data_IF_498049382490
#
_entry.id   IF_498049382490
#
_cell.length_a   1.000
_cell.length_b   1.000
_cell.length_c   1.000
_cell.angle_alpha   90.00
_cell.angle_beta   90.00
_cell.angle_gamma   90.00
#
_symmetry.space_group_name_H-M   'P 1'
#
loop_
_entity.id
_entity.type
_entity.pdbx_description
1 polymer ?
#
# COMPACT_ATOMS: atom_id res chain seq x y z
N UNK A 1 2.86 -6.37 29.50
CA UNK A 1 1.21 -6.66 29.26
C UNK A 1 0.64 -5.55 29.49
N UNK A 2 0.67 -4.50 28.95
CA UNK A 2 -0.23 -3.19 29.25
C UNK A 2 -1.48 -3.28 29.47
N UNK A 3 -1.83 -2.77 30.77
CA UNK A 3 -3.72 -3.24 31.12
C UNK A 3 -3.97 -1.40 30.96
N UNK A 4 -4.16 -1.90 29.82
CA UNK A 4 -4.95 -0.13 29.22
C UNK A 4 -5.85 -0.28 29.20
N UNK A 5 -6.89 1.10 29.83
CA UNK A 5 -8.45 0.96 30.06
C UNK A 5 -9.21 0.83 28.70
N UNK A 6 -9.80 -0.28 28.08
CA UNK A 6 -10.30 -0.63 26.80
C UNK A 6 -11.91 0.11 27.06
N UNK A 7 -11.57 0.95 27.22
CA UNK A 7 -13.57 1.52 26.91
C UNK A 7 -14.16 0.96 28.14
N UNK A 8 -14.47 0.66 28.99
CA UNK A 8 -15.58 0.37 30.18
C UNK A 8 -16.24 -1.20 29.48
N UNK A 9 -15.77 -2.00 28.37
CA UNK A 9 -16.28 -3.03 28.63
C UNK A 9 -16.69 -3.53 27.10
N UNK A 10 -16.80 -2.36 26.36
CA UNK A 10 -16.82 -2.94 24.27
C UNK A 10 -15.78 -2.54 23.63
N UNK A 11 -14.39 -2.44 24.80
CA UNK A 11 -13.36 -2.56 23.38
C UNK A 11 -12.57 -3.78 24.21
N UNK A 12 -12.15 -4.58 23.69
CA UNK A 12 -10.91 -5.94 24.04
C UNK A 12 -9.64 -5.38 23.41
N UNK A 13 -8.59 -4.95 24.15
CA UNK A 13 -6.96 -4.51 23.88
C UNK A 13 -6.70 -5.68 24.59
N UNK A 14 -6.28 -6.50 23.30
CA UNK A 14 -4.80 -7.62 22.84
C UNK A 14 -3.54 -6.58 22.38
N UNK A 15 -2.66 -7.34 23.35
CA UNK A 15 -1.43 -7.31 22.83
C UNK A 15 -0.95 -7.93 21.68
N UNK A 16 -0.19 -7.38 20.65
CA UNK A 16 -0.01 -7.80 19.02
C UNK A 16 2.01 -8.32 19.27
N UNK A 17 2.49 -6.93 19.48
CA UNK A 17 4.00 -7.44 18.64
C UNK A 17 4.87 -6.42 19.80
N UNK A 18 5.82 -7.08 20.35
CA UNK A 18 6.80 -6.19 21.59
C UNK A 18 7.84 -5.49 20.83
N UNK A 19 8.57 -4.07 21.04
CA UNK A 19 9.52 -3.59 20.34
C UNK A 19 9.50 -2.28 20.64
N UNK A 20 10.72 -1.93 20.64
CA UNK A 20 10.76 -0.09 21.00
C UNK A 20 10.44 0.99 20.17
N UNK A 21 10.03 0.52 18.75
CA UNK A 21 9.50 1.48 17.60
C UNK A 21 8.70 0.47 16.43
N UNK A 22 8.20 -0.13 17.15
CA UNK A 22 7.04 -1.54 16.46
C UNK A 22 5.27 -0.94 16.42
N UNK A 23 5.29 -0.93 15.47
CA UNK A 23 3.80 -0.72 14.95
C UNK A 23 3.09 0.46 14.26
N UNK A 24 4.42 1.55 13.97
CA UNK A 24 4.63 2.60 12.99
C UNK A 24 3.89 2.51 11.94
N UNK A 25 3.48 3.22 11.35
CA UNK A 25 2.11 3.12 9.75
C UNK A 25 1.15 1.80 9.70
N UNK A 26 0.78 1.62 10.98
CA UNK A 26 0.00 0.03 10.78
C UNK A 26 -1.55 0.41 9.66
N UNK A 27 -1.29 -0.48 8.82
CA UNK A 27 -2.72 -0.69 8.02
C UNK A 27 -3.45 -1.61 8.60
N UNK A 28 -4.81 -1.69 8.59
CA UNK A 28 -5.62 -3.11 8.97
C UNK A 28 -6.62 -3.63 8.03
N UNK A 29 -7.00 -4.38 7.52
CA UNK A 29 -8.25 -4.73 6.97
C UNK A 29 -8.63 -6.06 7.17
N UNK A 30 -10.00 -6.65 7.35
CA UNK A 30 -10.32 -7.40 7.49
C UNK A 30 -10.56 -8.70 6.23
N UNK A 31 -10.56 -10.01 6.58
CA UNK A 31 -10.76 -10.90 5.56
C UNK A 31 -11.93 -11.22 5.79
N UNK A 32 -12.43 -12.20 4.79
CA UNK A 32 -13.58 -12.67 4.43
C UNK A 32 -14.32 -13.66 5.77
N UNK A 33 -13.26 -13.63 6.63
CA UNK A 33 -13.64 -14.39 7.80
C UNK A 33 -13.81 -13.45 9.18
N UNK A 34 -13.74 -12.11 8.89
CA UNK A 34 -13.54 -11.19 9.54
C UNK A 34 -12.43 -10.89 10.58
N UNK A 35 -11.41 -11.88 10.05
CA UNK A 35 -9.91 -11.65 11.17
C UNK A 35 -9.13 -10.67 10.97
N UNK A 36 -8.49 -9.89 11.86
CA UNK A 36 -7.54 -8.91 11.78
C UNK A 36 -6.43 -8.98 10.82
N UNK A 37 -6.08 -8.58 9.65
CA UNK A 37 -4.77 -8.48 9.23
C UNK A 37 -4.37 -7.23 8.93
N UNK A 38 -3.10 -7.30 9.88
CA UNK A 38 -2.06 -5.91 9.83
C UNK A 38 -0.93 -5.82 9.15
N UNK A 39 -0.60 -4.96 8.10
CA UNK A 39 0.50 -4.47 7.66
C UNK A 39 1.49 -3.38 8.83
N UNK A 40 2.36 -3.30 9.12
CA UNK A 40 3.43 -2.45 10.38
C UNK A 40 4.69 -2.17 9.69
N UNK A 41 5.48 -1.40 10.48
CA UNK A 41 6.83 -0.96 10.23
C UNK A 41 7.20 -1.38 11.75
N UNK A 42 8.71 -2.11 11.91
CA UNK A 42 9.45 -1.99 12.86
C UNK A 42 10.15 -1.30 12.62
N UNK A 43 10.16 0.45 12.84
CA UNK A 43 11.37 0.89 13.04
C UNK A 43 12.61 1.06 13.86
N UNK A 44 12.66 -0.38 14.89
CA UNK A 44 13.83 -0.52 15.39
C UNK A 44 14.50 -1.03 14.11
N UNK A 45 13.84 -2.48 13.08
CA UNK A 45 14.80 -3.23 12.51
C UNK A 45 14.33 -2.99 10.71
N UNK A 46 13.85 -1.55 10.72
CA UNK A 46 13.54 -0.57 9.48
C UNK A 46 12.63 -1.73 8.41
N UNK A 47 11.87 -2.66 9.23
CA UNK A 47 11.42 -3.98 8.58
C UNK A 47 9.71 -3.55 8.44
N UNK A 48 9.08 -4.19 7.24
CA UNK A 48 8.05 -4.85 6.81
C UNK A 48 7.16 -5.72 8.15
N UNK A 49 6.46 -5.75 8.21
CA UNK A 49 6.03 -7.16 9.27
C UNK A 49 4.61 -6.85 8.63
N UNK A 50 3.95 -7.89 8.89
CA UNK A 50 2.81 -8.62 8.20
C UNK A 50 1.94 -9.47 9.61
N UNK A 51 0.88 -9.49 10.37
CA UNK A 51 0.46 -9.62 11.82
C UNK A 51 -0.72 -10.58 11.10
N UNK A 52 -0.99 -11.79 11.54
CA UNK A 52 -2.58 -12.18 11.22
C UNK A 52 -2.73 -12.83 12.99
N UNK A 53 -3.90 -13.02 13.10
CA UNK A 53 -4.29 -13.60 14.31
C UNK A 53 -4.93 -15.02 14.00
N UNK A 54 -4.17 -15.46 14.47
CA UNK A 54 -4.45 -17.09 14.66
C UNK A 54 -5.25 -17.75 16.19
N UNK A 55 -6.46 -18.15 15.70
CA UNK A 55 -7.36 -18.36 16.60
C UNK A 55 -6.82 -19.82 17.11
N UNK A 56 -6.76 -20.65 16.36
CA UNK A 56 -6.02 -22.22 16.99
C UNK A 56 -4.84 -21.95 18.21
N UNK A 57 -4.05 -21.58 18.13
CA UNK A 57 -3.69 -20.67 19.06
C UNK A 57 -3.68 -19.85 20.21
N UNK A 58 -4.58 -18.97 19.61
CA UNK A 58 -4.65 -17.37 20.35
C UNK A 58 -3.92 -16.64 20.78
N UNK A 59 -3.05 -16.16 19.50
CA UNK A 59 -1.99 -15.60 19.26
C UNK A 59 -1.90 -15.17 18.02
N UNK A 60 -0.77 -14.00 17.94
CA UNK A 60 -0.46 -13.37 16.64
C UNK A 60 0.70 -14.19 15.97
N UNK A 61 0.71 -14.43 14.49
CA UNK A 61 1.22 -14.95 13.87
C UNK A 61 1.83 -13.70 12.45
N UNK A 62 3.48 -13.23 13.14
CA UNK A 62 3.94 -12.45 12.81
C UNK A 62 4.82 -12.83 11.52
N UNK A 63 4.88 -12.13 10.12
CA UNK A 63 6.04 -12.70 9.37
C UNK A 63 6.24 -10.92 8.60
N UNK A 64 8.01 -11.54 8.92
CA UNK A 64 8.59 -10.73 7.94
C UNK A 64 8.21 -10.46 6.37
N UNK A 65 8.28 -8.97 5.95
CA UNK A 65 6.96 -9.11 4.70
C UNK A 65 8.91 -9.08 3.42
N UNK A 66 9.20 -7.38 4.11
CA UNK A 66 10.59 -7.32 3.84
C UNK A 66 11.69 -6.59 4.77
N UNK A 67 12.37 -7.49 4.67
CA UNK A 67 13.78 -7.12 5.53
C UNK A 67 14.09 -6.02 5.43
N UNK A 68 14.55 -4.64 6.40
CA UNK A 68 15.62 -3.34 6.10
C UNK A 68 16.22 -3.64 6.97
N UNK A 69 16.83 -2.36 7.54
CA UNK A 69 17.56 -1.48 8.27
C UNK A 69 17.70 -0.38 8.69
N UNK A 70 17.91 0.22 9.80
CA UNK A 70 17.75 1.28 10.39
C UNK A 70 18.42 2.32 9.64
N UNK A 71 18.93 2.45 8.43
CA UNK A 71 19.72 2.91 7.46
C UNK A 71 19.06 2.72 6.21
N UNK A 72 18.71 1.43 5.93
CA UNK A 72 18.02 1.46 4.59
C UNK A 72 16.55 0.75 4.85
N UNK A 73 15.48 1.67 5.16
CA UNK A 73 14.22 0.65 5.89
C UNK A 73 13.19 0.43 5.32
N UNK A 74 12.75 -0.24 5.00
CA UNK A 74 11.58 -0.81 4.25
C UNK A 74 10.19 -1.08 5.05
N UNK A 75 9.03 -0.37 4.17
CA UNK A 75 7.59 -0.52 5.44
C UNK A 75 7.23 0.58 5.36
N UNK A 76 7.48 1.57 6.11
CA UNK A 76 6.90 2.92 6.13
C UNK A 76 5.86 3.36 4.98
N UNK A 77 4.78 4.41 6.00
CA UNK A 77 3.69 4.44 5.41
C UNK A 77 2.68 3.56 4.47
N UNK A 78 2.35 2.24 5.42
CA UNK A 78 2.29 1.37 4.87
C UNK A 78 0.29 1.32 4.59
N UNK A 79 0.29 0.68 3.28
CA UNK A 79 -1.52 0.66 2.95
C UNK A 79 -1.32 -0.81 2.52
N UNK A 80 -2.76 -1.27 3.09
CA UNK A 80 -2.81 -2.84 3.05
C UNK A 80 -4.21 -2.73 2.52
N UNK A 81 -4.71 -3.76 1.44
CA UNK A 81 -6.19 -4.40 1.10
C UNK A 81 -6.20 -6.04 1.04
N UNK A 82 -7.32 -6.59 1.73
CA UNK A 82 -7.48 -8.13 1.34
C UNK A 82 -8.27 -7.80 0.07
N UNK A 83 -8.00 -9.00 -0.41
CA UNK A 83 -8.31 -9.46 -1.89
C UNK A 83 -9.67 -10.89 -1.21
N UNK A 84 -10.73 -10.44 -0.31
CA UNK A 84 -11.46 -11.27 0.04
C UNK A 84 -12.28 -12.12 -0.81
N UNK A 85 -11.81 -11.67 -2.59
CA UNK A 85 -12.70 -12.10 -3.42
C UNK A 85 -11.97 -13.86 -4.07
N UNK A 86 -10.67 -13.18 -3.53
CA UNK A 86 -9.53 -14.47 -4.33
C UNK A 86 -8.88 -15.01 -3.23
N UNK A 87 -9.26 -15.08 -2.14
CA UNK A 87 -8.72 -16.23 -1.33
C UNK A 87 -7.87 -15.73 -0.16
N UNK A 88 -8.73 -14.30 0.40
CA UNK A 88 -7.84 -13.78 1.29
C UNK A 88 -6.73 -13.25 0.90
N UNK A 89 -5.99 -12.93 -0.28
CA UNK A 89 -4.79 -12.82 -0.49
C UNK A 89 -4.52 -11.04 0.24
N UNK A 90 -3.15 -10.94 0.81
CA UNK A 90 -3.07 -9.85 1.17
C UNK A 90 -2.14 -8.98 -0.04
N UNK A 91 -2.49 -7.33 0.14
CA UNK A 91 -1.89 -6.57 -0.73
C UNK A 91 -1.46 -5.54 -0.06
N UNK A 92 -0.18 -5.00 -0.04
CA UNK A 92 -0.01 -3.79 0.63
C UNK A 92 1.53 -2.87 -0.55
N UNK A 93 0.93 -1.54 -0.82
CA UNK A 93 1.42 -0.83 -0.74
C UNK A 93 2.70 0.30 0.57
N UNK A 94 3.84 -0.13 -0.17
CA UNK A 94 4.83 0.85 1.25
C UNK A 94 5.86 1.49 0.75
N UNK A 95 6.30 2.47 1.88
CA UNK A 95 7.61 3.56 1.23
C UNK A 95 8.75 2.23 1.58
N UNK A 96 9.99 2.26 0.39
CA UNK A 96 10.84 1.39 0.91
C UNK A 96 12.23 2.03 1.08
N UNK A 97 13.54 2.04 1.08
CA UNK A 97 14.75 2.67 0.96
C UNK A 97 14.60 3.11 -0.57
N UNK A 98 15.65 4.40 -0.31
CA UNK A 98 15.83 5.54 -1.06
C UNK A 98 14.81 6.16 -1.88
N UNK A 99 13.44 6.28 -0.79
CA UNK A 99 12.26 6.75 -1.36
C UNK A 99 11.26 6.28 -2.22
N UNK A 100 11.38 5.15 -2.34
CA UNK A 100 10.72 3.93 -3.48
C UNK A 100 9.75 3.59 -2.74
N UNK A 101 8.50 3.31 -3.65
CA UNK A 101 7.27 2.95 -3.63
C UNK A 101 7.33 1.64 -3.98
N UNK A 102 7.13 0.66 -2.96
CA UNK A 102 6.99 -0.94 -3.33
C UNK A 102 5.64 -1.75 -3.32
N UNK A 103 5.19 -2.60 -3.82
CA UNK A 103 4.13 -4.01 -3.30
C UNK A 103 4.20 -4.56 -3.30
N UNK A 104 3.85 -5.22 -1.90
CA UNK A 104 4.08 -6.38 -2.05
C UNK A 104 2.50 -7.21 -2.15
N UNK A 105 3.02 -8.18 -2.82
CA UNK A 105 1.58 -9.57 -2.59
C UNK A 105 2.00 -10.96 -2.07
N UNK A 106 1.08 -11.47 -1.64
CA UNK A 106 1.40 -12.99 -1.17
C UNK A 106 0.93 -14.13 -2.67
N UNK A 107 2.02 -15.06 -2.61
CA UNK A 107 2.10 -16.02 -3.86
C UNK A 107 2.02 -17.29 -3.66
N UNK A 108 2.81 -17.11 -2.41
CA UNK A 108 2.25 -18.78 -1.31
C UNK A 108 3.55 -19.70 -1.89
N UNK A 109 4.59 -19.28 -2.98
CA UNK A 109 5.60 -19.58 -3.46
C UNK A 109 6.27 -18.88 -4.45
N UNK A 110 7.36 -19.05 -4.90
CA UNK A 110 8.66 -18.85 -5.91
C UNK A 110 8.27 -17.17 -5.68
N UNK A 111 8.10 -16.46 -4.82
CA UNK A 111 8.59 -14.79 -4.54
C UNK A 111 9.56 -14.57 -4.13
N UNK A 112 9.79 -12.92 -4.56
CA UNK A 112 11.61 -12.44 -3.97
C UNK A 112 11.23 -12.10 -2.44
N UNK A 113 10.41 -12.09 -1.79
CA UNK A 113 10.33 -11.40 -0.47
C UNK A 113 9.24 -12.37 0.15
N UNK A 114 9.59 -12.04 2.19
CA UNK A 114 9.01 -13.06 2.85
C UNK A 114 9.10 -14.34 2.82
N UNK A 115 10.71 -14.08 3.53
CA UNK A 115 10.80 -15.43 3.78
C UNK A 115 10.49 -16.07 4.81
N UNK A 116 10.31 -17.89 4.53
CA UNK A 116 9.36 -18.06 6.07
C UNK A 116 10.51 -19.37 6.29
N UNK A 117 9.95 -19.56 7.74
CA UNK A 117 10.53 -21.07 8.33
C UNK A 117 11.56 -21.66 7.66
N UNK A 118 11.05 -21.70 6.63
CA UNK A 118 11.71 -23.34 5.60
C UNK A 118 12.13 -22.54 4.15
N UNK A 119 13.12 -21.52 4.48
CA UNK A 119 13.43 -20.81 3.16
C UNK A 119 12.70 -20.34 1.93
N UNK A 120 11.31 -20.20 1.73
CA UNK A 120 11.11 -20.23 0.51
C UNK A 120 10.20 -18.48 0.45
N UNK A 121 10.21 -17.86 -0.62
CA UNK A 121 9.63 -16.76 -0.05
C UNK A 121 8.13 -16.97 -1.00
N UNK A 122 7.28 -15.96 0.02
CA UNK A 122 5.53 -16.49 0.09
C UNK A 122 5.65 -15.52 -0.37
N UNK A 123 5.95 -14.07 -0.90
CA UNK A 123 5.72 -13.12 -1.47
C UNK A 123 6.45 -12.31 -2.30
N UNK A 124 5.92 -11.71 -3.59
CA UNK A 124 6.41 -11.12 -4.60
C UNK A 124 6.05 -9.33 -4.45
N UNK A 125 7.53 -8.94 -4.22
CA UNK A 125 8.18 -7.41 -3.62
C UNK A 125 7.91 -6.75 -5.63
N UNK A 126 7.40 -5.91 -5.60
CA UNK A 126 7.77 -5.01 -6.59
C UNK A 126 7.94 -3.96 -6.81
N UNK A 127 9.19 -3.09 -6.93
CA UNK A 127 9.65 -1.98 -6.93
C UNK A 127 8.80 -0.73 -8.12
N UNK A 128 7.99 -0.11 -7.58
CA UNK A 128 6.70 0.59 -8.52
C UNK A 128 7.66 1.67 -9.02
N UNK A 129 8.19 2.49 -8.15
CA UNK A 129 8.27 3.92 -8.41
C UNK A 129 9.33 4.82 -7.52
N UNK A 130 10.04 5.69 -8.25
CA UNK A 130 10.32 6.56 -6.98
C UNK A 130 9.76 7.86 -6.75
N UNK A 131 9.22 8.03 -5.45
CA UNK A 131 8.44 8.71 -5.16
C UNK A 131 9.27 10.41 -4.58
N UNK A 132 10.69 10.84 -5.22
CA UNK A 132 11.34 11.58 -4.47
C UNK A 132 12.00 11.94 -3.55
N UNK A 133 12.87 12.61 -2.90
CA UNK A 133 13.57 12.53 -1.91
C UNK A 133 13.04 13.75 -1.19
N UNK A 134 11.93 13.58 0.08
CA UNK A 134 11.70 14.60 0.84
C UNK A 134 11.76 14.31 2.59
N UNK A 135 11.20 15.43 3.20
CA UNK A 135 11.00 15.33 4.30
C UNK A 135 9.53 15.68 4.83
N UNK A 136 8.64 15.55 3.87
CA UNK A 136 7.36 15.58 3.94
C UNK A 136 6.87 14.02 4.20
N UNK A 137 5.57 13.85 4.82
CA UNK A 137 4.97 12.38 4.30
C UNK A 137 4.75 11.91 3.36
N UNK A 138 5.02 10.25 3.22
CA UNK A 138 4.66 9.82 1.97
C UNK A 138 3.64 9.01 2.03
N UNK A 139 2.29 10.01 1.63
CA UNK A 139 1.40 9.74 1.35
C UNK A 139 0.95 8.31 0.40
N UNK A 140 0.73 7.56 0.59
CA UNK A 140 0.18 6.15 0.28
C UNK A 140 -1.37 5.54 0.40
N UNK A 141 -1.78 5.62 -0.35
CA UNK A 141 -3.16 4.37 -0.51
C UNK A 141 -3.38 3.91 -1.23
N UNK A 142 -3.70 2.18 -1.55
CA UNK A 142 -4.11 1.27 -2.32
C UNK A 142 -5.22 1.10 -1.84
N UNK A 143 -6.30 0.52 -2.83
CA UNK A 143 -7.17 -0.07 -2.80
C UNK A 143 -7.34 -1.28 -3.70
N UNK A 144 -8.20 -2.15 -3.71
CA UNK A 144 -8.26 -3.20 -4.87
C UNK A 144 -9.41 -3.15 -5.40
N UNK A 145 -9.56 -3.44 -7.03
CA UNK A 145 -10.94 -3.61 -7.78
C UNK A 145 -11.54 -5.00 -7.49
N UNK A 146 -12.78 -4.60 -8.21
CA UNK A 146 -13.27 -6.40 -8.43
C UNK A 146 -12.69 -7.50 -8.19
N UNK A 147 -11.78 -7.38 -9.70
CA UNK A 147 -10.86 -8.51 -10.48
C UNK A 147 -9.66 -8.61 -9.29
N UNK A 148 -9.35 -8.13 -8.35
CA UNK A 148 -8.34 -8.44 -7.14
C UNK A 148 -6.89 -7.39 -8.01
N UNK A 149 -7.00 -6.49 -8.96
CA UNK A 149 -6.16 -5.61 -9.33
C UNK A 149 -6.07 -4.27 -8.31
N UNK A 150 -4.59 -3.88 -7.74
CA UNK A 150 -4.47 -2.92 -7.00
C UNK A 150 -4.39 -1.19 -8.01
N UNK A 151 -4.77 -0.58 -6.67
CA UNK A 151 -4.55 0.63 -7.13
C UNK A 151 -3.77 1.54 -6.39
N UNK A 152 -3.05 2.19 -6.58
CA UNK A 152 -2.29 2.87 -5.75
C UNK A 152 -2.08 4.38 -6.12
N UNK A 153 -2.72 4.98 -4.99
CA UNK A 153 -2.61 6.46 -5.06
C UNK A 153 -1.46 6.75 -4.04
N UNK A 154 -0.25 8.10 -4.70
CA UNK A 154 0.87 8.00 -4.05
C UNK A 154 0.99 9.59 -4.24
N UNK A 155 1.99 10.13 -3.53
CA UNK A 155 2.89 11.08 -3.46
C UNK A 155 4.41 11.44 -4.65
N UNK A 156 4.39 12.46 -4.91
CA UNK A 156 5.77 12.38 -5.54
C UNK A 156 6.07 13.80 -5.74
N UNK A 157 7.39 13.78 -5.38
CA UNK A 157 8.08 15.10 -5.04
C UNK A 157 7.56 16.60 -4.47
N UNK A 158 6.92 16.33 -3.64
CA UNK A 158 6.57 16.84 -2.83
C UNK A 158 5.38 17.90 -3.10
N UNK A 159 5.32 17.67 -3.89
CA UNK A 159 4.05 18.72 -5.00
C UNK A 159 3.29 17.44 -6.08
N UNK A 160 3.32 16.15 -6.52
CA UNK A 160 2.68 15.54 -7.62
C UNK A 160 1.67 14.63 -6.68
N UNK A 161 0.17 14.42 -7.06
CA UNK A 161 -0.45 13.06 -6.34
C UNK A 161 -0.62 12.57 -8.24
N UNK A 162 0.09 11.37 -7.60
CA UNK A 162 0.27 9.78 -8.82
C UNK A 162 -0.73 8.73 -8.57
N UNK A 163 -0.88 8.25 -9.53
CA UNK A 163 -1.97 7.00 -9.11
C UNK A 163 -0.93 5.48 -9.98
N UNK A 164 -0.67 4.55 -9.80
CA UNK A 164 -0.10 3.27 -10.27
C UNK A 164 -1.16 2.41 -10.76
N UNK A 165 -1.51 1.50 -11.88
CA UNK A 165 -1.91 0.29 -11.92
C UNK A 165 -1.24 -0.89 -12.34
N UNK A 166 -1.01 -1.66 -12.32
CA UNK A 166 -0.56 -2.95 -13.20
C UNK A 166 -0.64 -2.34 -14.68
N UNK A 167 -0.37 -2.87 -16.13
CA UNK A 167 -0.64 -2.78 -17.10
C UNK A 167 -1.81 -3.95 -17.56
N UNK A 168 -2.01 -4.84 -16.66
CA UNK A 168 -3.13 -6.12 -17.01
C UNK A 168 -4.17 -5.65 -16.52
N UNK A 169 -4.27 -4.69 -15.86
CA UNK A 169 -6.10 -4.09 -15.33
C UNK A 169 -6.31 -3.07 -16.05
N UNK A 170 -5.39 -2.65 -17.26
CA UNK A 170 -5.65 -1.71 -18.07
C UNK A 170 -5.42 -2.13 -19.46
N UNK A 171 -5.70 -3.48 -19.76
CA UNK A 171 -5.25 -4.03 -21.32
C UNK A 171 -4.16 -3.61 -21.97
N UNK A 172 -2.91 -3.32 -21.04
CA UNK A 172 -1.79 -2.65 -21.67
C UNK A 172 -0.95 -3.67 -21.37
N UNK A 173 0.04 -3.36 -22.99
CA UNK A 173 1.22 -4.82 -22.83
C UNK A 173 2.34 -3.94 -22.13
N UNK A 174 2.80 -2.75 -22.00
CA UNK A 174 3.60 -2.11 -21.87
C UNK A 174 3.40 -1.06 -20.64
N UNK A 175 3.74 -0.87 -19.67
CA UNK A 175 3.70 0.26 -18.90
C UNK A 175 4.48 1.27 -18.81
N UNK A 176 5.02 1.93 -17.90
CA UNK A 176 5.70 3.25 -17.94
C UNK A 176 6.51 3.31 -16.28
N UNK A 177 6.33 2.52 -15.68
CA UNK A 177 6.89 2.24 -14.33
C UNK A 177 6.98 0.70 -13.57
N UNK A 178 6.99 0.28 -12.40
CA UNK A 178 7.65 -1.08 -11.64
C UNK A 178 8.65 -1.76 -12.47
N UNK A 179 9.02 -3.03 -11.87
CA UNK A 179 9.49 -3.93 -12.26
C UNK A 179 9.43 -3.87 -14.24
N UNK A 180 10.90 -4.22 -14.70
CA UNK A 180 11.20 -4.22 -15.73
C UNK A 180 11.46 -5.15 -16.98
N UNK A 181 10.80 -6.42 -17.22
CA UNK A 181 11.72 -7.69 -17.17
C UNK A 181 10.44 -8.35 -18.11
N UNK A 182 10.29 -8.30 -19.85
CA UNK A 182 11.09 -7.42 -20.47
C UNK A 182 10.90 -5.82 -20.54
N UNK A 183 9.45 -6.04 -20.00
CA UNK A 183 9.09 -4.47 -20.23
C UNK A 183 8.06 -4.15 -19.04
N UNK A 184 8.00 -2.48 -18.25
CA UNK A 184 7.50 -2.07 -17.56
C UNK A 184 5.77 -2.94 -17.10
N UNK A 185 5.65 -3.04 -15.94
CA UNK A 185 4.67 -3.93 -15.53
C UNK A 185 3.11 -3.45 -14.68
N UNK A 186 3.50 -1.79 -14.97
CA UNK A 186 2.83 -0.74 -13.91
C UNK A 186 2.72 0.62 -15.06
N UNK A 187 1.69 0.98 -14.64
CA UNK A 187 1.41 2.21 -15.66
C UNK A 187 1.13 3.24 -14.40
N UNK A 188 1.24 4.49 -14.40
CA UNK A 188 2.08 5.78 -13.40
C UNK A 188 1.33 7.03 -14.60
N UNK A 189 0.56 7.56 -13.74
CA UNK A 189 -0.24 8.77 -14.07
C UNK A 189 0.01 9.66 -13.55
N UNK A 190 0.06 11.02 -13.61
CA UNK A 190 -0.23 12.21 -12.60
C UNK A 190 -1.44 12.32 -12.76
N UNK A 191 -1.99 12.71 -11.36
CA UNK A 191 -3.10 12.87 -11.59
C UNK A 191 -3.68 14.59 -10.95
N UNK A 192 -2.81 15.22 -10.61
CA UNK A 192 -2.51 16.15 -10.09
C UNK A 192 -0.85 17.00 -9.61
N UNK A 193 -1.21 18.30 -9.99
CA UNK A 193 0.29 19.01 -9.97
C UNK A 193 0.11 20.38 -9.13
N UNK A 194 0.47 20.29 -7.60
CA UNK A 194 0.32 21.60 -6.95
C UNK A 194 1.36 22.63 -7.15
N UNK A 195 0.88 23.83 -6.66
CA UNK A 195 1.78 24.90 -6.75
C UNK A 195 2.67 24.73 -5.39
N UNK A 196 2.62 24.33 -3.92
CA UNK A 196 3.29 24.21 -3.30
C UNK A 196 4.11 22.72 -3.34
N UNK A 197 4.73 22.84 -1.76
CA UNK A 197 4.91 21.31 -1.22
C UNK A 197 3.73 20.99 -0.52
N UNK A 198 4.05 19.79 0.08
CA UNK A 198 2.86 18.94 0.87
C UNK A 198 1.81 18.03 -0.06
N UNK A 199 1.69 18.30 -1.44
CA UNK A 199 0.75 17.71 -1.73
C UNK A 199 0.68 15.97 -1.77
N UNK A 200 -0.25 15.79 -1.33
CA UNK A 200 -0.50 14.39 -1.47
C UNK A 200 -0.23 13.49 -0.13
N UNK A 201 0.47 14.52 0.94
CA UNK A 201 0.72 14.13 1.86
C UNK A 201 0.40 12.99 2.98
N UNK A 202 -1.06 13.39 2.61
CA UNK A 202 -2.25 12.69 3.61
C UNK A 202 -3.41 13.02 2.79
N UNK A 203 -3.25 11.27 2.22
CA UNK A 203 -4.42 10.57 1.28
C UNK A 203 -5.55 9.65 1.88
N UNK A 204 -6.48 9.54 0.73
CA UNK A 204 -7.05 8.05 1.05
C UNK A 204 -7.86 7.71 -0.21
N UNK A 205 -7.53 6.55 -0.59
CA UNK A 205 -8.27 6.34 -2.20
C UNK A 205 -9.24 5.05 -1.60
N UNK A 206 -10.75 5.41 -2.27
CA UNK A 206 -11.35 4.41 -2.17
C UNK A 206 -12.03 4.13 -3.47
N UNK A 207 -12.47 2.84 -4.05
CA UNK A 207 -13.25 1.98 -5.51
C UNK A 207 -14.40 1.58 -4.89
N UNK A 208 -15.17 1.94 -5.98
CA UNK A 208 -16.53 1.69 -5.90
C UNK A 208 -16.72 0.31 -7.04
N UNK A 209 -18.18 -0.02 -6.83
CA UNK A 209 -18.12 -1.24 -7.14
C UNK A 209 -18.52 -1.19 -8.86
N UNK A 210 -18.20 -0.35 -9.56
CA UNK A 210 -17.73 -0.29 -11.11
C UNK A 210 -16.23 0.14 -11.10
N UNK A 211 -15.19 -0.21 -10.66
CA UNK A 211 -13.98 -0.21 -10.29
C UNK A 211 -13.47 1.24 -10.60
N UNK A 212 -14.20 2.59 -10.37
CA UNK A 212 -13.29 3.95 -10.49
C UNK A 212 -12.61 3.95 -9.06
N UNK A 213 -11.80 4.88 -9.30
CA UNK A 213 -10.99 5.79 -7.82
C UNK A 213 -11.81 6.69 -7.57
N UNK A 214 -11.96 6.75 -6.44
CA UNK A 214 -11.86 8.11 -5.72
C UNK A 214 -10.76 8.31 -4.36
N UNK A 215 -10.25 9.75 -4.84
CA UNK A 215 -8.98 9.78 -3.87
C UNK A 215 -9.30 10.98 -3.05
N UNK A 216 -8.95 11.09 -1.90
CA UNK A 216 -9.21 12.36 -1.37
C UNK A 216 -8.11 12.55 -0.75
N UNK A 217 -7.29 14.27 -0.96
CA UNK A 217 -6.15 14.27 -0.43
C UNK A 217 -5.93 15.94 0.12
N UNK A 218 -4.21 16.20 0.50
CA UNK A 218 -4.30 17.21 1.07
C UNK A 218 -3.25 18.18 -0.29
N UNK A 219 -3.78 19.37 -0.30
CA UNK A 219 -3.17 19.82 -1.39
C UNK A 219 -2.68 21.66 -1.11
N UNK A 220 -1.68 22.15 -1.86
CA UNK A 220 -1.65 22.85 -0.98
C UNK A 220 -1.65 24.05 -1.96
N UNK A 221 -2.30 25.35 -2.11
CA UNK A 221 -2.68 26.46 -2.52
C UNK A 221 -1.31 27.78 -2.32
N UNK A 222 -0.77 27.48 -1.36
CA UNK A 222 0.27 28.24 -1.09
C UNK A 222 1.44 27.48 0.26
N UNK A 223 2.48 28.35 0.77
CA UNK A 223 3.38 27.80 1.46
C UNK A 223 2.80 28.16 2.85
N UNK A 224 1.72 28.73 3.43
CA UNK A 224 0.90 28.85 4.37
C UNK A 224 -0.14 28.11 4.59
N UNK A 225 -0.85 27.31 3.95
CA UNK A 225 -1.69 26.69 3.82
C UNK A 225 -1.76 25.76 3.03
N UNK A 226 -3.17 25.12 2.91
CA UNK A 226 -3.67 23.90 2.54
C UNK A 226 -4.67 23.58 2.32
N UNK A 227 -5.60 22.46 1.73
CA UNK A 227 -6.94 22.00 1.75
C UNK A 227 -7.35 20.63 1.29
N UNK A 228 -8.18 20.16 1.69
CA UNK A 228 -8.55 18.68 1.24
C UNK A 228 -9.14 19.15 -0.02
N UNK A 229 -9.02 18.11 -1.00
CA UNK A 229 -9.32 18.25 -2.02
C UNK A 229 -9.35 16.76 -2.87
N UNK A 230 -10.05 16.65 -3.62
CA UNK A 230 -11.07 15.07 -4.23
C UNK A 230 -10.77 15.54 -5.49
N UNK A 231 -10.11 14.30 -5.74
CA UNK A 231 -10.09 13.48 -7.37
C UNK A 231 -11.21 12.44 -7.51
N UNK A 232 -11.60 12.17 -8.94
CA UNK A 232 -12.91 10.91 -9.14
C UNK A 232 -12.31 10.66 -10.21
N UNK A 233 -12.08 9.39 -10.67
CA UNK A 233 -12.29 9.00 -12.03
C UNK A 233 -13.54 8.55 -12.45
N UNK A 234 -13.93 9.54 -13.67
CA UNK A 234 -15.54 9.56 -14.39
C UNK A 234 -15.30 8.18 -15.02
N UNK A 235 -14.31 7.70 -15.84
CA UNK A 235 -14.71 6.99 -16.97
C UNK A 235 -13.40 5.61 -16.35
N UNK A 236 -13.59 4.36 -16.31
CA UNK A 236 -12.63 3.46 -17.10
C UNK A 236 -12.01 3.63 -18.19
N UNK A 237 -10.64 4.13 -18.16
CA UNK A 237 -10.45 4.55 -19.22
C UNK A 237 -9.39 2.73 -20.65
N UNK A 238 -10.49 2.40 -20.42
CA UNK A 238 -10.20 1.47 -21.73
C UNK A 238 -10.05 2.50 -22.96
N UNK A 239 -9.40 2.49 -23.78
CA UNK A 239 -9.12 2.86 -25.66
C UNK A 239 -7.86 2.79 -25.73
N UNK A 240 -7.57 1.80 -26.97
CA UNK A 240 -8.61 2.80 -28.19
C UNK A 240 -9.19 2.00 -28.86
N UNK A 241 -10.29 3.03 -29.44
CA UNK A 241 -11.22 2.65 -30.60
C UNK A 241 -10.77 2.06 -31.66
N UNK A 242 -10.47 0.76 -32.37
CA UNK A 242 -10.70 0.44 -33.26
C UNK A 242 -11.73 0.91 -33.88
N UNK A 243 -11.71 1.75 -34.87
CA UNK A 243 -12.54 2.19 -35.79
C UNK A 243 -12.12 1.35 -36.76
N UNK A 244 -13.02 0.14 -37.58
CA UNK A 244 -13.02 -0.45 -38.45
C UNK A 244 -13.41 0.12 -39.54
N UNK A 245 -12.97 0.50 -40.54
CA UNK A 245 -13.53 1.04 -41.79
C UNK A 245 -12.62 -0.20 -42.87
#
# INVERSE_FOLDING_TARGET
GGYGNCGGGDYYCSFVHSGEKVGQYASLALDSADQPNIAYYDGTNGTLLFAVYNYTFDDWTIDQIRVGSAEHPAGQYASLAIDVNHGDMPHIAYLSDYDTLEYAYYVGHDGNCGLNGIMVYTWQCDEIDFMGSSTHPKGISLALDEAGFPIIAYQFGDSILKIARPVEALDKLIGNCGPATPNYTWQCDVISIGFGIGQGDYMSLAINDSGLSTIAYFGTIDPSGGDLNIAYQQFQVFLPLTLNN
#
